data_IF_078100990622
#
_entry.id   IF_078100990622
#
_cell.length_a   1.000
_cell.length_b   1.000
_cell.length_c   1.000
_cell.angle_alpha   90.00
_cell.angle_beta   90.00
_cell.angle_gamma   90.00
#
_symmetry.space_group_name_H-M   'P 1'
#
loop_
_entity.id
_entity.type
_entity.pdbx_description
1 polymer ?
#
# COMPACT_ATOMS: atom_id res chain seq x y z
N UNK A 1 -30.03 0.36 -5.03
CA UNK A 1 -29.15 1.26 -3.73
C UNK A 1 -28.27 2.01 -4.79
N UNK A 2 -28.64 3.43 -5.36
CA UNK A 2 -27.99 4.44 -6.20
C UNK A 2 -28.41 5.69 -5.87
N UNK A 3 -27.87 5.96 -4.63
CA UNK A 3 -27.56 7.00 -3.87
C UNK A 3 -26.59 7.63 -2.96
N UNK A 4 -25.27 7.60 -4.29
CA UNK A 4 -23.82 8.41 -3.26
C UNK A 4 -23.58 8.39 -4.86
N UNK A 5 -23.42 9.90 -6.01
CA UNK A 5 -22.43 10.47 -5.28
C UNK A 5 -22.97 11.91 -6.52
N UNK A 6 -24.30 11.74 -7.26
CA UNK A 6 -23.94 12.94 -8.51
C UNK A 6 -23.83 14.35 -7.59
N UNK A 7 -23.71 14.81 -6.28
CA UNK A 7 -23.52 15.98 -5.55
C UNK A 7 -22.06 15.54 -5.72
N UNK A 8 -21.92 14.70 -5.27
CA UNK A 8 -20.18 14.82 -5.39
C UNK A 8 -19.37 14.86 -6.62
N UNK A 9 -20.00 14.35 -7.79
CA UNK A 9 -20.03 14.36 -9.22
C UNK A 9 -19.81 15.61 -9.55
N UNK A 10 -20.99 16.09 -9.22
CA UNK A 10 -21.19 18.11 -10.03
C UNK A 10 -20.13 18.97 -8.40
N UNK A 11 -20.07 18.43 -7.54
CA UNK A 11 -18.83 19.49 -6.98
C UNK A 11 -17.86 19.60 -7.45
N UNK A 12 -17.37 18.44 -8.25
CA UNK A 12 -15.82 18.08 -8.38
C UNK A 12 -15.78 18.44 -9.34
N UNK A 13 -16.81 18.47 -10.49
CA UNK A 13 -16.84 18.75 -12.00
C UNK A 13 -17.26 20.45 -11.68
N UNK A 14 -18.08 20.97 -10.35
CA UNK A 14 -17.81 22.90 -10.68
C UNK A 14 -16.42 22.92 -10.03
N UNK A 15 -15.80 22.09 -8.98
CA UNK A 15 -14.22 22.52 -8.77
C UNK A 15 -13.46 22.37 -9.61
N UNK A 16 -13.66 21.53 -10.77
CA UNK A 16 -12.68 21.39 -11.74
C UNK A 16 -12.64 22.79 -12.64
N UNK A 17 -14.29 23.21 -13.26
CA UNK A 17 -14.25 24.00 -14.27
C UNK A 17 -14.02 25.20 -13.55
N UNK A 18 -14.57 25.64 -12.02
CA UNK A 18 -14.08 26.92 -11.66
C UNK A 18 -12.09 26.86 -11.77
N UNK A 19 -11.59 25.75 -11.39
CA UNK A 19 -10.00 25.80 -11.56
C UNK A 19 -9.65 25.73 -13.04
N UNK A 20 -10.47 25.64 -13.51
CA UNK A 20 -10.21 25.62 -15.58
C UNK A 20 -10.47 27.25 -15.48
N UNK A 21 -11.42 27.94 -15.24
CA UNK A 21 -12.07 29.44 -15.48
C UNK A 21 -10.95 30.57 -15.04
N UNK A 22 -10.43 30.07 -13.50
CA UNK A 22 -9.13 31.03 -13.07
C UNK A 22 -7.31 30.77 -14.10
N UNK A 23 -7.74 29.69 -15.16
CA UNK A 23 -6.44 30.10 -16.05
C UNK A 23 -7.33 31.01 -17.30
N UNK A 24 -6.37 31.90 -17.79
CA UNK A 24 -6.74 32.85 -18.78
C UNK A 24 -7.46 33.93 -18.80
N UNK A 25 -6.77 35.20 -18.32
CA UNK A 25 -7.09 36.62 -18.83
C UNK A 25 -7.65 37.45 -17.97
N UNK A 26 -6.81 38.42 -17.21
CA UNK A 26 -6.80 39.70 -16.88
C UNK A 26 -6.98 39.81 -15.37
N UNK A 27 -6.24 39.24 -13.93
CA UNK A 27 -6.78 39.57 -13.02
C UNK A 27 -6.02 41.43 -12.87
N UNK A 28 -6.39 42.20 -11.90
CA UNK A 28 -5.99 44.08 -12.48
C UNK A 28 -5.21 43.28 -10.70
N UNK A 29 -4.24 44.32 -10.96
CA UNK A 29 -2.83 44.58 -10.29
C UNK A 29 -3.50 44.77 -8.59
N UNK A 30 -4.26 45.49 -8.11
CA UNK A 30 -4.73 45.35 -7.33
C UNK A 30 -6.14 44.59 -6.18
N UNK A 31 -5.85 43.34 -7.11
CA UNK A 31 -6.29 42.20 -6.31
C UNK A 31 -5.22 41.45 -5.62
N UNK A 32 -4.09 41.16 -6.26
CA UNK A 32 -2.99 40.60 -5.89
C UNK A 32 -2.50 40.84 -4.53
N UNK A 33 -2.71 42.09 -3.85
CA UNK A 33 -2.36 42.40 -2.61
C UNK A 33 -3.09 42.09 -1.81
N UNK A 34 -4.12 41.90 -1.75
CA UNK A 34 -5.26 41.10 -0.82
C UNK A 34 -5.03 40.02 -0.50
N UNK A 35 -5.09 39.03 -1.92
CA UNK A 35 -4.78 37.82 -1.50
C UNK A 35 -3.48 36.96 -0.84
N UNK A 36 -2.73 38.22 -0.56
CA UNK A 36 -0.96 38.06 -0.26
C UNK A 36 -1.42 37.72 1.39
N UNK A 37 -2.38 38.06 1.92
CA UNK A 37 -2.37 38.28 4.03
C UNK A 37 -2.87 37.39 4.76
N UNK A 38 -3.80 36.56 3.39
CA UNK A 38 -4.52 35.49 4.22
C UNK A 38 -3.78 34.12 4.50
N UNK A 39 -3.32 34.05 5.32
CA UNK A 39 -2.84 32.55 5.71
C UNK A 39 -3.60 31.50 5.48
N UNK A 40 -4.75 31.61 5.89
CA UNK A 40 -5.39 30.02 6.04
C UNK A 40 -5.98 29.88 4.64
N UNK A 41 -5.99 30.93 3.25
CA UNK A 41 -6.51 30.65 1.96
C UNK A 41 -5.39 29.79 1.27
N UNK A 42 -3.77 30.89 1.22
CA UNK A 42 -2.48 29.89 1.43
C UNK A 42 -2.57 28.19 1.50
N UNK A 43 -3.00 28.12 2.89
CA UNK A 43 -2.75 26.53 3.72
C UNK A 43 -3.93 25.99 3.07
N UNK A 44 -5.39 26.45 2.50
CA UNK A 44 -6.41 25.31 1.87
C UNK A 44 -6.21 25.21 0.16
N UNK A 45 -5.66 26.44 -0.16
CA UNK A 45 -4.70 25.84 -1.63
C UNK A 45 -3.56 24.92 -1.74
N UNK A 46 -3.08 25.20 -0.56
CA UNK A 46 -1.76 24.10 -0.47
C UNK A 46 -1.73 22.65 -0.31
N UNK A 47 -3.37 22.76 0.30
CA UNK A 47 -4.30 21.32 0.65
C UNK A 47 -4.65 20.61 -0.89
N UNK A 48 -5.91 21.41 -1.46
CA UNK A 48 -5.99 21.52 -2.40
C UNK A 48 -5.27 21.07 -3.62
N UNK A 49 -4.40 22.01 -4.13
CA UNK A 49 -3.30 21.17 -4.87
C UNK A 49 -2.37 19.86 -4.54
N UNK A 50 -1.76 19.65 -3.02
CA UNK A 50 -1.52 18.63 -2.59
C UNK A 50 -2.78 17.16 -2.86
N UNK A 51 -3.61 17.29 -2.90
CA UNK A 51 -4.71 16.45 -3.12
C UNK A 51 -4.87 16.22 -4.54
N UNK A 52 -5.11 17.08 -5.13
CA UNK A 52 -5.13 17.33 -6.85
C UNK A 52 -3.89 16.82 -7.72
N UNK A 53 -2.50 16.71 -7.29
CA UNK A 53 -0.90 16.82 -7.94
C UNK A 53 -1.60 15.07 -6.79
N UNK A 54 -1.67 14.68 -5.95
CA UNK A 54 -1.80 12.62 -5.57
C UNK A 54 -2.86 12.32 -6.16
N UNK A 55 -3.82 12.89 -6.41
CA UNK A 55 -5.23 12.25 -7.21
C UNK A 55 -4.71 12.03 -9.02
N UNK A 56 -4.12 12.89 -9.38
CA UNK A 56 -3.29 12.85 -10.61
C UNK A 56 -2.18 11.70 -10.90
N UNK A 57 -1.41 11.50 -9.95
CA UNK A 57 0.20 10.82 -9.52
C UNK A 57 -0.36 9.17 -9.12
N UNK A 58 -2.00 9.30 -8.96
CA UNK A 58 -2.35 8.00 -8.80
C UNK A 58 -2.61 7.38 -10.09
N UNK A 59 -3.68 8.12 -10.62
CA UNK A 59 -4.04 7.65 -12.51
C UNK A 59 -2.87 7.45 -13.05
N UNK A 60 -1.38 7.90 -12.88
CA UNK A 60 -0.20 7.14 -13.42
C UNK A 60 0.19 6.12 -12.86
N UNK A 61 0.04 5.67 -11.67
CA UNK A 61 0.48 4.62 -11.23
C UNK A 61 -0.14 3.19 -11.55
N UNK A 62 0.10 2.65 -12.73
CA UNK A 62 -1.38 1.53 -13.39
C UNK A 62 -0.36 0.41 -13.40
N UNK A 63 0.80 0.25 -12.96
CA UNK A 63 1.60 -0.81 -13.20
C UNK A 63 1.94 -1.39 -11.78
N UNK A 64 2.08 -2.44 -11.41
CA UNK A 64 2.26 -3.13 -10.11
C UNK A 64 3.97 -3.02 -10.08
N UNK A 65 4.98 -2.80 -8.79
CA UNK A 65 5.38 -3.27 -9.11
C UNK A 65 6.12 -4.75 -8.78
N UNK A 66 6.91 -5.25 -9.35
CA UNK A 66 6.97 -7.00 -9.01
C UNK A 66 8.11 -6.42 -7.33
N UNK A 67 7.80 -7.48 -6.59
CA UNK A 67 8.98 -7.16 -5.51
C UNK A 67 9.47 -8.77 -5.46
N UNK A 68 8.88 -9.72 -5.83
CA UNK A 68 9.34 -10.94 -5.97
C UNK A 68 8.72 -11.92 -6.98
N UNK A 69 9.10 -12.80 -7.21
CA UNK A 69 8.29 -14.29 -8.19
C UNK A 69 6.72 -14.34 -7.23
N UNK A 70 5.57 -13.77 -8.72
CA UNK A 70 4.26 -14.04 -8.05
C UNK A 70 4.00 -12.84 -6.61
N UNK A 71 5.10 -12.31 -6.31
CA UNK A 71 4.29 -10.94 -5.64
C UNK A 71 4.47 -9.66 -5.62
N UNK A 72 3.51 -9.04 -6.07
CA UNK A 72 3.94 -7.56 -6.73
C UNK A 72 3.15 -6.51 -5.38
N UNK A 73 3.56 -4.94 -5.39
CA UNK A 73 3.07 -4.13 -4.83
C UNK A 73 2.83 -3.02 -5.70
N UNK A 74 1.25 -2.62 -5.53
CA UNK A 74 0.58 -1.33 -6.51
C UNK A 74 0.25 -0.19 -5.23
N UNK A 75 -0.50 0.46 -6.28
CA UNK A 75 -1.95 1.42 -6.07
C UNK A 75 -2.90 1.05 -6.24
N UNK A 76 -4.08 1.61 -6.30
CA UNK A 76 -5.58 1.73 -6.89
C UNK A 76 -5.50 1.39 -8.19
N UNK A 77 -4.77 2.75 -9.27
CA UNK A 77 -4.18 2.93 -10.43
C UNK A 77 -3.89 1.35 -10.57
N UNK A 78 -3.13 0.58 -10.64
CA UNK A 78 -2.75 -0.65 -10.56
C UNK A 78 -3.40 -1.84 -10.11
N UNK A 79 -3.97 -2.00 -9.30
CA UNK A 79 -5.36 -2.54 -9.11
C UNK A 79 -6.23 -2.61 -10.37
N UNK A 80 -6.93 -1.27 -10.57
CA UNK A 80 -8.13 -1.40 -11.54
C UNK A 80 -6.74 -1.27 -13.36
N UNK A 81 -6.07 -1.87 -13.45
CA UNK A 81 -5.75 -2.15 -14.57
C UNK A 81 -5.67 -3.80 -15.06
N UNK A 82 -6.83 -3.95 -15.66
CA UNK A 82 -6.83 -5.39 -15.69
C UNK A 82 -5.67 -6.36 -16.83
N UNK A 83 -5.96 -5.37 -18.05
CA UNK A 83 -4.97 -5.60 -18.71
C UNK A 83 -3.52 -6.34 -18.30
N UNK A 84 -2.33 -5.41 -17.49
CA UNK A 84 -1.53 -5.38 -16.85
C UNK A 84 -1.94 -6.48 -15.69
N UNK A 85 -2.94 -6.67 -14.73
CA UNK A 85 -2.91 -8.01 -14.07
C UNK A 85 -2.91 -8.92 -14.40
N UNK A 86 -3.73 -9.52 -15.89
CA UNK A 86 -3.47 -10.42 -16.17
C UNK A 86 -2.12 -11.14 -17.13
N UNK A 87 -1.82 -9.79 -17.66
CA UNK A 87 -0.42 -10.15 -18.48
C UNK A 87 1.24 -10.33 -17.47
N UNK A 88 0.44 -10.45 -16.24
CA UNK A 88 1.25 -10.55 -15.05
C UNK A 88 1.07 -11.88 -14.69
N UNK A 89 0.12 -12.75 -14.77
CA UNK A 89 -0.57 -13.66 -14.22
C UNK A 89 -0.62 -13.71 -12.76
N UNK A 90 -1.68 -12.17 -12.66
CA UNK A 90 -2.13 -12.10 -11.38
C UNK A 90 -3.35 -13.07 -11.29
N UNK A 91 -3.83 -13.72 -10.23
CA UNK A 91 -4.80 -14.35 -10.15
C UNK A 91 -5.85 -14.33 -8.46
N UNK A 92 -4.68 -12.79 -7.54
CA UNK A 92 -5.21 -12.67 -6.13
C UNK A 92 -5.02 -11.39 -6.17
N UNK A 93 -5.76 -10.60 -5.72
CA UNK A 93 -5.82 -9.22 -4.91
C UNK A 93 -6.12 -8.93 -3.54
N UNK A 94 -4.82 -8.45 -2.91
CA UNK A 94 -4.88 -8.39 -1.74
C UNK A 94 -5.29 -7.16 -1.55
N UNK A 95 -6.15 -6.35 -1.00
CA UNK A 95 -6.87 -4.89 -0.86
C UNK A 95 -6.46 -4.06 0.45
N UNK A 96 -5.49 -3.40 1.01
CA UNK A 96 -5.51 -2.95 2.26
C UNK A 96 -6.25 -1.66 2.09
N UNK A 97 -7.77 -1.72 1.57
CA UNK A 97 -8.41 -0.54 1.48
C UNK A 97 -9.64 -0.70 1.82
N UNK A 98 -11.00 -0.11 1.52
CA UNK A 98 -12.28 0.25 1.98
C UNK A 98 -12.69 0.12 0.55
N UNK A 99 -12.40 -0.38 -0.91
CA UNK A 99 -12.53 0.06 -2.23
C UNK A 99 -12.77 -1.00 -2.54
N UNK A 100 -14.19 -1.06 -3.17
CA UNK A 100 -14.54 -2.19 -3.84
C UNK A 100 -13.53 -2.74 -5.30
N UNK A 101 -14.11 -4.42 -5.14
CA UNK A 101 -13.15 -5.18 -6.14
C UNK A 101 -14.09 -4.67 -7.30
N UNK A 102 -12.78 -4.52 -7.97
CA UNK A 102 -13.29 -3.77 -9.71
C UNK A 102 -13.46 -4.78 -10.40
N UNK A 103 -12.66 -6.21 -10.53
CA UNK A 103 -13.07 -7.05 -11.61
C UNK A 103 -13.51 -8.58 -10.72
N UNK A 104 -14.73 -8.46 -9.54
CA UNK A 104 -14.93 -9.50 -8.92
C UNK A 104 -14.56 -11.23 -9.38
N UNK A 105 -14.84 -11.07 -10.95
CA UNK A 105 -15.10 -12.19 -11.58
C UNK A 105 -13.73 -12.89 -12.02
N UNK A 106 -12.94 -12.13 -12.07
CA UNK A 106 -11.40 -12.57 -12.71
C UNK A 106 -10.54 -12.69 -12.02
N UNK A 107 -10.23 -12.35 -10.83
CA UNK A 107 -9.66 -12.23 -9.47
C UNK A 107 -10.22 -13.27 -7.98
N UNK A 108 -9.60 -13.56 -7.37
CA UNK A 108 -9.92 -13.91 -6.06
C UNK A 108 -9.56 -12.93 -4.73
N UNK A 109 -10.25 -11.94 -4.04
CA UNK A 109 -9.70 -11.00 -3.58
C UNK A 109 -10.06 -11.13 -1.90
N UNK A 110 -9.00 -10.15 -1.32
CA UNK A 110 -9.20 -10.34 0.11
C UNK A 110 -9.37 -9.09 0.30
N UNK A 111 -9.64 -8.58 1.68
CA UNK A 111 -10.34 -6.78 1.77
C UNK A 111 -9.50 -6.85 3.02
N UNK A 112 -8.85 -6.21 3.63
CA UNK A 112 -8.21 -5.87 5.19
C UNK A 112 -8.80 -4.02 5.09
N UNK A 113 -9.79 -4.10 6.13
CA UNK A 113 -9.93 -2.64 6.28
C UNK A 113 -9.30 -1.31 7.50
N UNK A 114 -8.32 -1.41 6.87
CA UNK A 114 -7.22 -0.54 8.07
C UNK A 114 -7.18 1.13 7.31
N UNK A 115 -7.55 2.15 8.00
CA UNK A 115 -7.17 3.14 7.67
C UNK A 115 -5.58 3.58 7.67
N UNK A 116 -4.98 4.53 6.75
CA UNK A 116 -3.69 4.91 7.17
C UNK A 116 -3.21 5.76 8.19
N UNK A 117 -3.76 5.77 9.35
CA UNK A 117 -3.13 6.47 10.63
C UNK A 117 -2.18 5.90 11.45
N UNK A 118 -1.54 6.98 12.29
CA UNK A 118 -0.84 6.47 13.38
C UNK A 118 -1.30 5.19 14.62
N UNK A 119 -2.22 5.57 14.70
CA UNK A 119 -2.95 4.76 15.52
C UNK A 119 -3.70 3.10 15.21
N UNK A 120 -3.76 3.18 13.81
CA UNK A 120 -4.30 1.90 13.41
C UNK A 120 -3.62 0.09 13.58
N UNK A 121 -3.87 -0.69 14.11
CA UNK A 121 -3.65 -1.57 14.34
C UNK A 121 -3.41 -2.88 13.02
N UNK A 122 -2.14 -2.48 12.17
CA UNK A 122 -2.02 -3.08 11.09
C UNK A 122 -1.83 -4.31 11.11
N UNK A 123 -0.58 -4.42 11.94
CA UNK A 123 -0.24 -6.27 12.57
C UNK A 123 -0.95 -7.51 13.05
N UNK A 124 -1.94 -6.87 13.46
CA UNK A 124 -3.18 -7.94 14.14
C UNK A 124 -3.83 -8.89 12.60
N UNK A 125 -3.47 -8.64 11.22
CA UNK A 125 -3.81 -8.92 10.33
C UNK A 125 -2.89 -9.55 9.51
N UNK A 126 -1.90 -9.63 9.81
CA UNK A 126 0.08 -9.88 8.85
C UNK A 126 -0.51 -11.48 8.98
N UNK A 127 -0.54 -12.78 9.96
CA UNK A 127 -1.13 -14.01 9.33
C UNK A 127 -2.28 -14.00 8.25
N UNK A 128 -3.28 -13.49 8.60
CA UNK A 128 -4.34 -13.36 7.28
C UNK A 128 -3.62 -13.08 6.34
N UNK A 129 -2.65 -11.91 6.20
CA UNK A 129 -2.26 -11.40 4.72
C UNK A 129 -1.53 -12.70 4.02
N UNK A 130 -0.59 -12.84 4.77
CA UNK A 130 0.77 -13.81 4.56
C UNK A 130 0.28 -15.39 4.29
N UNK A 131 -0.71 -15.47 4.81
CA UNK A 131 -2.04 -17.20 3.89
C UNK A 131 -2.36 -16.38 3.03
N UNK A 132 -3.17 -15.28 3.20
CA UNK A 132 -3.32 -15.79 1.71
C UNK A 132 -2.71 -15.19 0.48
N UNK A 133 -1.61 -14.37 0.63
CA UNK A 133 -0.29 -14.27 -0.09
C UNK A 133 0.44 -15.39 -0.67
N UNK A 134 1.13 -16.33 0.30
CA UNK A 134 1.33 -17.34 0.01
C UNK A 134 0.25 -18.31 -0.99
N UNK A 135 -1.23 -18.75 -0.60
CA UNK A 135 -1.89 -19.40 -1.31
C UNK A 135 -1.91 -18.63 -2.96
N UNK A 136 -2.00 -17.75 -3.32
CA UNK A 136 -1.65 -17.49 -4.76
C UNK A 136 -0.30 -18.05 -5.10
N UNK A 137 0.41 -17.72 -4.74
CA UNK A 137 1.89 -18.35 -5.12
C UNK A 137 2.25 -19.73 -5.50
N UNK A 138 1.65 -20.62 -4.32
CA UNK A 138 1.36 -21.80 -4.31
C UNK A 138 0.86 -22.20 -5.32
N UNK A 139 -0.33 -21.69 -5.77
CA UNK A 139 -0.81 -22.34 -6.82
C UNK A 139 -0.44 -21.68 -8.62
N UNK A 140 0.55 -21.19 -8.22
CA UNK A 140 1.35 -20.75 -9.44
C UNK A 140 1.08 -19.44 -9.99
N UNK A 141 -0.13 -18.76 -9.05
CA UNK A 141 -0.66 -17.41 -9.57
C UNK A 141 0.33 -16.24 -8.99
N UNK A 142 -0.02 -15.14 -9.15
CA UNK A 142 0.86 -13.81 -9.11
C UNK A 142 -0.43 -13.36 -7.88
N UNK A 143 0.31 -12.62 -6.50
CA UNK A 143 -0.64 -11.85 -5.91
C UNK A 143 -0.32 -10.59 -5.88
N UNK A 144 -1.53 -9.30 -6.19
CA UNK A 144 -0.93 -8.12 -5.98
C UNK A 144 -1.47 -8.07 -4.51
N UNK A 145 -0.58 -7.20 -3.92
CA UNK A 145 -0.64 -6.52 -2.50
C UNK A 145 -1.01 -4.44 -2.79
N UNK A 146 -2.29 -4.12 -2.52
CA UNK A 146 -2.34 -2.38 -2.71
C UNK A 146 -2.89 -1.98 -1.84
N UNK A 147 -3.09 -0.30 -1.78
CA UNK A 147 -3.62 0.03 -1.02
C UNK A 147 -3.88 1.35 -1.64
N UNK A 148 -3.96 2.52 -1.68
CA UNK A 148 -4.94 3.86 -2.02
C UNK A 148 -3.52 4.24 -2.70
N UNK A 149 -2.41 4.51 -2.40
CA UNK A 149 -1.26 5.17 -3.07
C UNK A 149 -0.04 3.88 -3.51
N UNK A 150 -0.49 2.80 -2.72
CA UNK A 150 0.70 1.55 -2.80
C UNK A 150 2.12 1.95 -2.05
N UNK A 151 1.87 3.02 -0.63
CA UNK A 151 2.72 4.25 -0.24
C UNK A 151 3.13 3.54 1.58
N UNK A 152 2.25 3.08 1.54
CA UNK A 152 2.21 2.78 3.64
C UNK A 152 1.35 1.47 3.91
N UNK A 153 0.15 1.60 3.85
CA UNK A 153 -0.74 0.21 4.19
C UNK A 153 -0.19 -1.16 3.18
N UNK A 154 0.35 -0.99 2.29
CA UNK A 154 0.44 -2.39 1.53
C UNK A 154 1.68 -2.79 1.88
N UNK A 155 3.05 -1.49 1.84
CA UNK A 155 4.12 -1.58 1.91
C UNK A 155 4.48 -2.53 3.16
N UNK A 156 3.71 -2.21 4.15
CA UNK A 156 3.81 -2.73 5.40
C UNK A 156 3.39 -4.46 5.62
N UNK A 157 2.42 -4.57 5.21
CA UNK A 157 1.91 -5.82 4.84
C UNK A 157 3.39 -6.62 4.02
N UNK A 158 3.87 -5.72 2.78
CA UNK A 158 4.22 -6.65 1.64
C UNK A 158 6.22 -6.99 2.77
N UNK A 159 6.64 -5.99 3.36
CA UNK A 159 7.87 -5.73 4.44
C UNK A 159 7.63 -6.94 5.32
N UNK A 160 6.62 -6.98 6.69
CA UNK A 160 5.62 -8.16 7.28
C UNK A 160 6.18 -9.31 6.75
N UNK A 161 5.68 -9.43 5.23
CA UNK A 161 5.59 -10.32 4.88
C UNK A 161 6.81 -11.64 4.34
N UNK A 162 8.03 -10.30 3.69
CA UNK A 162 9.40 -10.49 3.43
C UNK A 162 10.13 -10.95 4.66
N UNK A 163 10.18 -10.45 6.09
CA UNK A 163 10.52 -10.63 7.12
C UNK A 163 10.18 -11.74 7.81
N UNK A 164 8.68 -12.15 7.49
CA UNK A 164 8.06 -13.93 7.81
C UNK A 164 8.72 -14.35 6.98
N UNK A 165 8.66 -14.62 5.42
CA UNK A 165 9.16 -15.68 5.07
C UNK A 165 10.58 -15.71 4.61
N UNK A 166 11.28 -14.93 4.48
CA UNK A 166 12.56 -14.81 3.83
C UNK A 166 13.94 -14.49 5.24
N UNK A 167 13.18 -14.42 6.86
CA UNK A 167 14.23 -14.13 7.59
C UNK A 167 14.82 -12.77 7.72
N UNK A 168 14.56 -11.64 6.87
CA UNK A 168 14.98 -10.58 6.74
C UNK A 168 14.54 -9.54 7.99
N UNK A 169 15.67 -9.23 8.13
CA UNK A 169 15.43 -7.60 9.29
C UNK A 169 14.49 -6.57 8.71
N UNK A 170 14.32 -5.80 9.28
CA UNK A 170 12.82 -4.69 9.02
C UNK A 170 13.63 -3.68 7.86
N UNK A 171 14.95 -3.96 8.30
CA UNK A 171 15.93 -2.73 7.44
C UNK A 171 16.16 -3.25 6.16
N UNK A 172 16.45 -4.86 5.83
CA UNK A 172 16.69 -5.00 4.85
C UNK A 172 15.44 -5.21 3.92
N UNK A 173 14.35 -5.77 4.71
CA UNK A 173 12.86 -5.66 3.96
C UNK A 173 12.41 -4.59 3.28
N UNK A 174 12.93 -3.28 4.41
CA UNK A 174 12.46 -2.00 3.52
C UNK A 174 13.47 -1.43 2.39
N UNK A 175 14.95 -2.05 2.60
CA UNK A 175 15.82 -1.85 1.48
C UNK A 175 15.35 -2.41 -0.13
N UNK A 176 14.72 -3.58 0.23
CA UNK A 176 14.59 -4.44 -0.96
C UNK A 176 13.72 -4.27 -1.78
N UNK A 177 11.89 -3.62 -0.93
CA UNK A 177 11.28 -3.18 -0.99
C UNK A 177 10.98 -1.74 -2.21
N UNK A 178 12.07 -0.95 -1.28
CA UNK A 178 12.41 0.84 -1.86
C UNK A 178 13.40 0.58 -3.34
N UNK A 179 13.85 -0.08 -3.44
CA UNK A 179 15.09 -0.62 -4.65
C UNK A 179 13.85 -0.69 -5.84
N UNK A 180 12.68 -1.00 -5.63
CA UNK A 180 11.53 -1.94 -6.51
C UNK A 180 10.26 -0.65 -6.86
N UNK A 181 10.05 -0.08 -5.46
CA UNK A 181 9.40 1.00 -5.21
C UNK A 181 9.59 1.97 -4.73
N UNK A 182 10.49 2.72 -5.27
CA UNK A 182 11.22 4.14 -4.49
C UNK A 182 9.76 4.89 -3.57
N UNK A 183 8.64 5.16 -3.87
CA UNK A 183 7.73 5.70 -2.65
C UNK A 183 7.30 4.56 -1.90
N UNK A 184 7.98 3.57 -1.97
CA UNK A 184 7.63 2.73 -0.45
C UNK A 184 8.02 3.94 0.97
N UNK A 185 7.09 3.95 1.73
CA UNK A 185 7.60 4.99 3.06
C UNK A 185 5.74 4.43 4.29
N UNK A 186 6.04 3.06 4.84
CA UNK A 186 4.97 3.35 6.01
C UNK A 186 4.91 4.86 6.94
N UNK A 187 3.33 5.00 6.89
CA UNK A 187 3.58 5.40 8.16
C UNK A 187 4.17 5.42 9.77
N UNK A 188 4.67 6.10 10.45
CA UNK A 188 5.44 5.90 11.86
C UNK A 188 5.02 5.10 12.72
N UNK A 189 3.52 4.67 12.77
CA UNK A 189 3.25 4.03 13.38
C UNK A 189 2.76 2.43 13.35
N UNK A 190 3.14 2.41 11.95
CA UNK A 190 3.45 1.26 11.17
C UNK A 190 4.89 1.10 10.90
N UNK A 191 5.60 1.76 11.21
CA UNK A 191 6.62 1.32 11.25
C UNK A 191 7.44 0.63 12.76
N UNK A 192 6.73 1.43 13.81
CA UNK A 192 7.10 1.17 14.97
C UNK A 192 6.30 -0.86 15.10
N UNK A 193 5.07 -0.61 14.91
CA UNK A 193 4.75 -1.96 14.29
C UNK A 193 5.18 -2.84 13.89
N UNK A 194 6.25 -2.37 12.67
CA UNK A 194 7.16 -3.25 12.34
C UNK A 194 8.48 -3.67 12.97
N UNK A 195 8.80 -2.94 13.62
CA UNK A 195 10.00 -2.94 14.55
C UNK A 195 9.74 -3.73 15.82
N UNK A 196 8.68 -3.82 16.15
CA UNK A 196 7.62 -4.60 17.21
C UNK A 196 7.41 -6.57 16.79
N UNK A 197 7.29 -6.47 15.47
CA UNK A 197 7.05 -7.39 14.93
C UNK A 197 8.22 -8.34 14.94
N UNK A 198 9.38 -7.35 14.13
CA UNK A 198 10.80 -8.29 14.18
C UNK A 198 11.44 -8.22 15.74
N UNK A 199 11.07 -7.57 16.80
CA UNK A 199 11.46 -8.44 17.54
C UNK A 199 11.01 -9.61 18.21
N UNK A 200 9.36 -9.66 18.44
CA UNK A 200 8.82 -10.83 18.63
C UNK A 200 9.21 -11.86 18.08
N UNK A 201 10.11 -11.74 16.65
CA UNK A 201 10.38 -13.08 16.01
C UNK A 201 11.44 -13.33 16.58
N UNK A 202 12.34 -12.45 16.47
CA UNK A 202 13.72 -13.06 17.77
C UNK A 202 13.50 -13.83 18.79
N UNK A 203 12.52 -13.36 19.38
CA UNK A 203 11.82 -13.83 21.11
C UNK A 203 11.74 -15.39 20.68
N UNK A 204 10.36 -15.32 19.50
CA UNK A 204 10.04 -16.80 19.36
C UNK A 204 11.19 -18.14 18.30
N UNK A 205 12.29 -17.52 18.30
CA UNK A 205 13.50 -18.04 17.94
C UNK A 205 14.24 -18.67 18.42
N UNK A 206 14.11 -17.88 19.62
CA UNK A 206 15.20 -18.25 20.82
C UNK A 206 15.26 -18.79 21.61
N UNK A 207 13.61 -19.73 21.75
CA UNK A 207 13.00 -20.76 22.94
C UNK A 207 13.13 -22.29 21.88
N UNK A 208 13.66 -22.54 20.94
CA UNK A 208 14.10 -23.65 19.72
C UNK A 208 15.10 -24.12 20.27
N UNK A 209 15.68 -23.72 21.11
CA UNK A 209 17.41 -23.87 21.17
C UNK A 209 17.75 -24.61 22.42
N UNK A 210 16.68 -25.59 22.70
CA UNK A 210 17.54 -26.72 23.60
C UNK A 210 16.80 -28.25 23.51
N UNK A 211 17.75 -29.20 23.22
CA UNK A 211 18.24 -30.51 23.19
C UNK A 211 17.47 -31.45 21.72
N UNK A 212 18.24 -31.51 21.06
CA UNK A 212 19.15 -33.14 20.49
C UNK A 212 20.04 -33.05 20.53
N UNK A 213 20.92 -33.61 21.29
CA UNK A 213 22.32 -34.68 21.85
C UNK A 213 21.58 -35.79 20.76
N UNK A 214 22.53 -35.54 19.59
CA UNK A 214 22.96 -36.83 18.69
C UNK A 214 23.50 -37.96 19.60
N UNK A 215 23.07 -38.97 20.37
CA UNK A 215 23.66 -39.98 20.67
C UNK A 215 24.54 -40.75 19.27
N UNK A 216 26.00 -40.08 19.61
CA UNK A 216 27.16 -41.20 19.29
C UNK A 216 26.83 -42.65 19.72
N UNK A 217 26.56 -43.93 18.21
CA UNK A 217 26.66 -44.77 18.93
C UNK A 217 28.11 -45.12 17.96
N UNK A 218 28.90 -45.44 19.02
CA UNK A 218 30.71 -45.81 18.59
C UNK A 218 30.76 -47.11 19.33
N UNK A 219 30.90 -47.84 17.86
CA UNK A 219 31.71 -48.86 17.90
C UNK A 219 31.86 -50.39 18.86
N UNK A 220 31.82 -52.02 18.53
CA UNK A 220 32.52 -53.08 19.07
C UNK A 220 32.15 -54.03 19.78
N UNK A 221 31.29 -54.63 18.80
CA UNK A 221 32.16 -56.13 18.51
C UNK A 221 32.06 -56.96 17.54
#
# INVERSE_FOLDING_TARGET
MKVMDDHFKERTSALLKATKKFKEDNIPCQLKEVMDQDDHFKEHKSAILKALKATRSFKKDTIPCQIEEGLYLGSLGAANNLSTLKSLNITHILSITSSPPSYPNDFVYKTILVPDKLDANISQYFDECFTFIDEARTRGGGVLVHCFAGKSRSVTVVVAYLMFKNGMSLSEAMVHVKLKRPVASPNSGFMLQLEEYEKSRRDAGSITGTGHKAEKCGSSL
#
